data_IF_472661910289
#
_entry.id   IF_472661910289
#
_cell.length_a   1.000
_cell.length_b   1.000
_cell.length_c   1.000
_cell.angle_alpha   90.00
_cell.angle_beta   90.00
_cell.angle_gamma   90.00
#
_symmetry.space_group_name_H-M   'P 1'
#
loop_
_entity.id
_entity.type
_entity.pdbx_description
1 polymer ?
#
# COMPACT_ATOMS: atom_id res chain seq x y z
N UNK A 1 24.55 37.69 42.50
CA UNK A 1 23.08 37.21 41.63
C UNK A 1 22.20 37.95 42.48
N UNK A 2 21.17 38.30 42.35
CA UNK A 2 20.08 38.88 42.89
C UNK A 2 19.52 37.45 43.29
N UNK A 3 18.74 37.87 44.56
CA UNK A 3 17.82 36.67 44.99
C UNK A 3 16.86 36.10 44.00
N UNK A 4 16.35 37.04 43.36
CA UNK A 4 15.19 36.40 42.66
C UNK A 4 16.01 35.70 41.18
N UNK A 5 17.15 36.23 40.68
CA UNK A 5 17.55 36.12 39.62
C UNK A 5 17.98 34.36 40.27
N UNK A 6 18.47 33.59 41.30
CA UNK A 6 18.97 32.61 41.93
C UNK A 6 18.08 32.08 42.04
N UNK A 7 16.81 32.11 42.42
CA UNK A 7 15.57 31.42 42.37
C UNK A 7 14.98 31.22 40.77
N UNK A 8 15.01 31.56 39.79
CA UNK A 8 14.33 31.75 38.55
C UNK A 8 15.26 30.74 37.73
N UNK A 9 17.03 30.84 38.42
CA UNK A 9 17.85 29.60 37.69
C UNK A 9 17.20 28.09 38.67
N UNK A 10 17.03 28.28 39.62
CA UNK A 10 16.70 27.04 40.44
C UNK A 10 15.37 26.62 40.23
N UNK A 11 14.10 27.01 40.13
CA UNK A 11 13.30 26.78 39.25
C UNK A 11 13.53 26.09 37.73
N UNK A 12 14.39 26.71 36.90
CA UNK A 12 14.72 26.12 35.73
C UNK A 12 15.12 25.38 35.41
N UNK A 13 15.91 24.83 36.17
CA UNK A 13 17.21 23.52 36.43
C UNK A 13 16.11 22.32 36.94
N UNK A 14 15.27 22.75 37.83
CA UNK A 14 14.64 21.92 38.53
C UNK A 14 13.48 21.23 37.47
N UNK A 15 12.66 22.35 37.19
CA UNK A 15 11.53 22.05 36.19
C UNK A 15 11.98 21.39 35.01
N UNK A 16 13.00 22.25 34.25
CA UNK A 16 13.50 21.36 32.78
C UNK A 16 14.02 19.59 33.13
N UNK A 17 14.36 19.31 34.34
CA UNK A 17 14.75 17.87 34.61
C UNK A 17 13.30 17.16 34.67
N UNK A 18 12.42 17.70 35.56
CA UNK A 18 10.95 17.03 35.12
C UNK A 18 10.24 16.86 34.36
N UNK A 19 10.27 18.15 33.30
CA UNK A 19 10.13 18.04 32.27
C UNK A 19 10.35 17.55 31.02
N UNK A 20 11.96 17.25 31.30
CA UNK A 20 12.58 16.51 30.50
C UNK A 20 12.06 14.58 30.87
N UNK A 21 12.29 14.51 32.16
CA UNK A 21 11.20 13.15 32.29
C UNK A 21 9.99 13.07 31.82
N UNK A 22 9.25 14.33 32.13
CA UNK A 22 7.46 14.09 31.45
C UNK A 22 7.74 13.94 29.79
N UNK A 23 8.45 14.29 29.09
CA UNK A 23 8.56 14.40 27.74
C UNK A 23 9.31 12.82 27.17
N UNK A 24 10.23 12.62 27.93
CA UNK A 24 10.49 10.78 27.49
C UNK A 24 9.61 9.70 27.93
N UNK A 25 8.88 10.44 29.03
CA UNK A 25 7.61 9.51 29.37
C UNK A 25 6.60 9.70 28.29
N UNK A 26 6.41 10.69 28.00
CA UNK A 26 5.21 10.67 27.33
C UNK A 26 5.63 10.36 25.73
N UNK A 27 6.83 10.54 25.18
CA UNK A 27 7.12 9.34 24.21
C UNK A 27 7.04 8.05 24.18
N UNK A 28 6.90 7.68 25.29
CA UNK A 28 7.52 5.85 25.21
C UNK A 28 5.66 5.88 25.24
N UNK A 29 5.02 6.37 25.81
CA UNK A 29 3.33 6.29 26.03
C UNK A 29 2.52 6.41 24.62
N UNK A 30 2.85 7.68 23.93
CA UNK A 30 2.40 8.08 22.68
C UNK A 30 2.34 7.19 21.51
N UNK A 31 1.41 6.79 20.69
CA UNK A 31 1.39 6.53 19.88
C UNK A 31 1.62 6.88 18.35
N UNK A 32 1.81 8.17 18.86
CA UNK A 32 2.29 9.46 17.29
C UNK A 32 2.86 10.19 17.97
N UNK A 33 2.75 11.89 17.38
CA UNK A 33 3.69 12.84 17.77
C UNK A 33 3.31 13.75 18.92
N UNK A 34 2.62 13.61 19.36
CA UNK A 34 1.60 13.99 20.67
C UNK A 34 2.22 14.83 21.69
N UNK A 35 3.48 13.36 21.71
CA UNK A 35 4.68 13.81 22.71
C UNK A 35 5.47 15.11 22.50
N UNK A 36 5.43 16.35 21.62
CA UNK A 36 6.10 17.04 20.67
C UNK A 36 5.46 18.06 21.31
N UNK A 37 3.75 18.28 21.71
CA UNK A 37 2.96 19.22 22.42
C UNK A 37 3.64 19.39 23.55
N UNK A 38 3.54 18.36 24.19
CA UNK A 38 3.56 18.52 25.86
C UNK A 38 5.39 18.88 25.80
N UNK A 39 6.50 18.39 25.00
CA UNK A 39 8.23 19.40 25.55
C UNK A 39 7.64 20.84 25.15
N UNK A 40 6.71 21.50 23.47
CA UNK A 40 6.02 23.08 23.75
C UNK A 40 5.92 23.26 25.04
N UNK A 41 4.74 22.10 25.64
CA UNK A 41 4.19 23.34 26.60
C UNK A 41 4.54 22.89 27.77
N UNK A 42 5.97 22.35 28.41
CA UNK A 42 6.85 22.67 28.82
C UNK A 42 7.26 24.00 29.03
N UNK A 43 8.07 24.06 27.84
CA UNK A 43 8.81 25.31 27.43
C UNK A 43 8.14 26.68 27.79
N UNK A 44 6.94 26.60 27.59
CA UNK A 44 6.07 27.65 27.05
C UNK A 44 5.71 27.81 29.04
N UNK A 45 5.67 26.99 29.45
CA UNK A 45 5.03 26.99 31.61
C UNK A 45 6.42 27.35 32.17
N UNK A 46 7.97 27.10 31.60
CA UNK A 46 9.03 26.94 32.08
C UNK A 46 9.39 28.58 31.91
N UNK A 47 8.89 29.25 30.51
CA UNK A 47 8.98 30.52 30.06
C UNK A 47 8.29 31.34 31.13
N UNK A 48 7.04 31.32 31.19
CA UNK A 48 6.10 32.38 31.75
C UNK A 48 6.02 32.29 33.31
N UNK A 49 6.73 30.77 34.06
CA UNK A 49 6.88 31.14 35.73
C UNK A 49 8.44 31.78 36.00
N UNK A 50 9.47 31.71 35.06
CA UNK A 50 10.48 32.39 34.97
C UNK A 50 10.09 34.39 34.61
N UNK A 51 9.33 34.27 33.83
CA UNK A 51 8.89 35.79 33.86
C UNK A 51 7.92 36.58 34.71
N UNK A 52 7.53 35.61 35.72
CA UNK A 52 6.71 36.07 37.30
C UNK A 52 8.25 36.35 38.44
N UNK A 53 9.03 34.89 38.37
CA UNK A 53 10.20 35.25 39.13
C UNK A 53 10.67 36.40 39.28
N UNK A 54 10.98 36.83 37.73
CA UNK A 54 11.94 38.06 37.67
C UNK A 54 11.33 39.13 37.78
N UNK A 55 9.89 39.17 38.10
CA UNK A 55 9.24 40.48 38.58
C UNK A 55 9.31 41.08 37.16
N UNK A 56 8.79 40.64 35.83
CA UNK A 56 9.18 41.36 34.46
C UNK A 56 8.20 41.32 33.76
N UNK A 57 6.75 41.08 34.57
CA UNK A 57 5.45 42.04 34.65
C UNK A 57 5.20 43.12 34.99
N UNK A 58 6.41 43.54 35.75
CA UNK A 58 6.34 44.76 36.38
C UNK A 58 6.74 46.04 35.78
N UNK A 59 7.36 45.39 34.59
CA UNK A 59 8.13 46.08 33.72
C UNK A 59 7.62 46.73 32.66
N UNK A 60 6.49 46.44 32.05
CA UNK A 60 5.59 46.59 30.99
C UNK A 60 4.33 46.93 31.93
N UNK A 61 3.08 47.50 30.90
CA UNK A 61 1.84 47.67 31.01
C UNK A 61 1.13 45.99 31.14
N UNK A 62 0.08 46.35 31.92
CA UNK A 62 -0.83 44.99 31.74
C UNK A 62 -1.43 44.62 30.68
N UNK A 63 -1.49 45.12 29.43
CA UNK A 63 -2.03 44.90 28.40
C UNK A 63 -1.07 44.05 27.62
N UNK A 64 0.47 44.72 27.58
CA UNK A 64 1.80 43.87 26.78
C UNK A 64 2.03 42.50 27.79
N UNK A 65 1.56 42.39 29.35
CA UNK A 65 1.94 41.19 29.80
C UNK A 65 0.93 40.00 29.16
N UNK A 66 -0.77 40.31 29.48
CA UNK A 66 -1.30 39.20 28.70
C UNK A 66 -1.27 38.69 27.35
N UNK A 67 -0.63 40.04 26.42
CA UNK A 67 -0.21 40.09 25.16
C UNK A 67 0.86 38.97 24.87
N UNK A 68 1.59 39.13 25.92
CA UNK A 68 3.31 38.35 26.08
C UNK A 68 2.33 36.70 26.25
N UNK A 69 1.92 36.23 27.53
CA UNK A 69 0.75 35.56 28.14
C UNK A 69 0.56 34.37 26.70
N UNK A 70 -0.70 35.05 25.88
CA UNK A 70 -1.38 34.12 24.73
C UNK A 70 -0.23 34.29 23.79
N UNK A 71 1.08 35.05 23.49
CA UNK A 71 1.92 34.32 22.60
C UNK A 71 2.98 33.29 22.82
N UNK A 72 3.26 33.17 23.87
CA UNK A 72 4.33 31.75 24.77
C UNK A 72 2.88 31.41 24.53
N UNK A 73 1.72 30.54 24.49
CA UNK A 73 0.86 29.26 24.67
C UNK A 73 0.58 29.45 23.03
N UNK A 74 0.29 30.44 22.40
CA UNK A 74 -0.56 30.43 21.22
C UNK A 74 0.85 30.04 19.87
N UNK A 75 1.52 30.84 20.00
CA UNK A 75 2.82 30.40 18.98
C UNK A 75 3.04 28.49 18.97
N UNK A 76 3.47 28.11 20.30
CA UNK A 76 4.03 26.82 20.48
C UNK A 76 2.50 25.68 19.53
N UNK A 77 1.29 26.08 20.42
CA UNK A 77 0.20 25.70 19.92
C UNK A 77 0.39 25.18 17.76
N UNK A 78 0.69 26.50 17.64
CA UNK A 78 0.10 26.99 16.42
C UNK A 78 1.55 26.35 15.19
N UNK A 79 2.45 26.54 16.10
CA UNK A 79 3.57 25.36 15.45
C UNK A 79 3.60 24.22 15.18
N UNK A 80 2.85 23.67 16.74
CA UNK A 80 3.06 22.11 16.45
C UNK A 80 1.40 21.97 15.86
N UNK A 81 0.33 22.79 15.73
CA UNK A 81 -0.62 22.19 14.92
C UNK A 81 -0.57 22.25 13.62
N UNK A 82 0.55 23.42 13.01
CA UNK A 82 1.36 23.14 11.64
C UNK A 82 1.76 22.14 11.25
N UNK A 83 2.59 21.67 12.20
CA UNK A 83 3.59 20.98 11.93
C UNK A 83 2.28 19.25 12.07
N UNK A 84 1.38 19.11 13.14
CA UNK A 84 0.51 18.03 13.05
C UNK A 84 0.41 17.90 12.05
N UNK A 85 -0.58 19.12 11.34
CA UNK A 85 -1.37 19.31 10.04
C UNK A 85 -0.33 18.89 9.28
N UNK A 86 0.74 19.48 9.46
CA UNK A 86 2.52 19.05 8.01
C UNK A 86 2.55 17.33 7.84
N UNK A 87 2.60 16.64 9.19
CA UNK A 87 2.75 15.53 9.28
C UNK A 87 1.58 14.55 8.96
N UNK A 88 0.73 14.82 9.68
CA UNK A 88 -0.86 14.56 9.14
C UNK A 88 -1.42 14.04 7.44
N UNK A 89 -0.93 15.64 7.05
CA UNK A 89 -0.87 15.49 5.52
C UNK A 89 0.26 14.78 5.20
N UNK A 90 0.69 14.20 5.16
CA UNK A 90 1.99 13.43 5.07
C UNK A 90 2.16 11.44 5.26
N UNK A 91 1.15 11.58 6.43
CA UNK A 91 1.07 10.64 7.52
C UNK A 91 0.24 9.72 6.57
N UNK A 92 0.20 9.13 5.82
CA UNK A 92 -1.19 8.38 4.51
C UNK A 92 -1.82 7.53 5.76
N UNK A 93 -2.57 7.98 5.82
CA UNK A 93 -3.80 6.77 6.57
C UNK A 93 -3.62 6.06 5.73
N UNK A 94 -3.10 4.32 6.16
CA UNK A 94 -3.11 3.11 4.87
C UNK A 94 -4.51 2.98 4.10
N UNK A 95 -4.51 3.36 3.31
CA UNK A 95 -5.63 3.30 1.89
C UNK A 95 -5.62 1.78 1.83
N UNK A 96 -5.68 0.64 2.78
CA UNK A 96 -6.04 -0.44 2.47
C UNK A 96 -7.43 -0.66 1.51
N UNK A 97 -7.03 -0.89 0.40
CA UNK A 97 -8.60 -1.62 -0.15
C UNK A 97 -9.61 -2.06 1.25
N UNK A 98 -9.98 -1.78 0.77
CA UNK A 98 -11.63 -2.50 1.53
C UNK A 98 -12.00 -3.82 0.91
N UNK A 99 -11.06 -4.77 1.33
CA UNK A 99 -11.51 -6.37 0.88
C UNK A 99 -12.74 -7.18 1.53
N UNK A 100 -13.70 -6.56 2.58
CA UNK A 100 -14.99 -6.93 2.83
C UNK A 100 -15.84 -6.94 2.00
N UNK A 101 -16.11 -6.11 0.41
CA UNK A 101 -16.58 -6.18 0.00
C UNK A 101 -16.65 -7.62 -1.02
N UNK A 102 -15.43 -7.62 -0.91
CA UNK A 102 -15.15 -9.12 -1.85
C UNK A 102 -15.19 -10.27 -0.98
N UNK A 103 -15.94 -10.39 0.30
CA UNK A 103 -16.08 -11.65 0.70
C UNK A 103 -16.78 -12.72 0.22
N UNK A 104 -16.97 -14.32 0.02
CA UNK A 104 -17.85 -14.76 -0.60
C UNK A 104 -19.01 -15.30 0.33
N UNK A 105 -19.99 -15.51 0.01
CA UNK A 105 -21.17 -15.46 0.39
C UNK A 105 -21.62 -14.39 1.23
N UNK A 106 -21.10 -13.10 1.01
CA UNK A 106 -21.30 -11.80 1.64
C UNK A 106 -22.83 -11.13 0.74
N UNK A 107 -23.97 -11.05 1.76
CA UNK A 107 -24.96 -10.43 0.93
C UNK A 107 -24.12 -9.06 0.15
N UNK A 108 -24.69 -8.78 -1.19
CA UNK A 108 -23.86 -7.16 -1.47
C UNK A 108 -22.77 -7.33 -2.19
N UNK A 109 -22.17 -8.50 -2.29
CA UNK A 109 -20.38 -9.16 -2.67
C UNK A 109 -20.83 -8.24 -3.99
N UNK A 110 -19.53 -7.88 -4.27
CA UNK A 110 -18.67 -7.51 -5.57
C UNK A 110 -17.83 -8.12 -6.36
N UNK A 111 -18.03 -9.59 -5.66
CA UNK A 111 -17.52 -10.75 -6.54
C UNK A 111 -18.12 -10.90 -8.02
N UNK A 112 -17.83 -11.28 -8.66
CA UNK A 112 -17.92 -11.89 -9.85
C UNK A 112 -18.72 -13.55 -9.49
N UNK A 113 -20.01 -14.00 -9.97
CA UNK A 113 -20.38 -14.54 -9.80
C UNK A 113 -20.99 -15.61 -11.21
N UNK A 114 -20.94 -16.86 -11.08
CA UNK A 114 -21.41 -17.92 -12.12
C UNK A 114 -23.08 -17.27 -11.77
N UNK A 115 -23.97 -17.49 -13.48
CA UNK A 115 -25.42 -17.55 -13.73
C UNK A 115 -26.32 -18.71 -13.07
N UNK A 116 -24.73 -20.26 -13.23
CA UNK A 116 -25.18 -21.32 -13.45
C UNK A 116 -24.61 -21.82 -12.30
N UNK A 117 -24.96 -23.16 -11.70
CA UNK A 117 -24.46 -24.05 -10.32
C UNK A 117 -22.73 -24.24 -10.87
N UNK A 118 -21.50 -24.24 -10.26
CA UNK A 118 -20.24 -24.70 -10.83
C UNK A 118 -20.43 -26.21 -11.24
N UNK A 119 -19.80 -26.80 -11.84
CA UNK A 119 -19.84 -28.14 -12.59
C UNK A 119 -19.18 -28.93 -11.08
N UNK A 120 -18.11 -28.17 -10.24
CA UNK A 120 -17.38 -28.64 -9.92
C UNK A 120 -17.86 -28.18 -8.04
N UNK A 121 -18.29 -28.85 -7.17
CA UNK A 121 -18.95 -28.58 -5.81
C UNK A 121 -18.21 -29.46 -4.81
N UNK A 122 -17.57 -28.58 -3.92
CA UNK A 122 -16.56 -29.19 -2.89
C UNK A 122 -17.33 -29.09 -1.31
N UNK A 123 -17.45 -30.21 -0.81
CA UNK A 123 -18.18 -30.31 0.43
C UNK A 123 -17.48 -30.44 1.83
N UNK A 124 -15.91 -31.38 1.47
CA UNK A 124 -15.24 -31.13 2.29
C UNK A 124 -13.64 -31.41 2.14
N UNK A 125 -12.69 -31.11 2.96
CA UNK A 125 -11.57 -30.97 2.77
C UNK A 125 -11.11 -29.69 1.59
N UNK A 126 -11.98 -28.95 1.47
CA UNK A 126 -11.92 -27.50 1.03
C UNK A 126 -10.48 -26.93 1.07
N UNK A 127 -9.59 -26.81 -0.26
CA UNK A 127 -8.28 -26.66 -0.50
C UNK A 127 -8.15 -25.08 0.58
N UNK A 128 -6.93 -24.81 1.22
CA UNK A 128 -6.70 -23.44 1.93
C UNK A 128 -6.01 -22.27 0.92
N UNK A 129 -7.02 -21.68 0.57
CA UNK A 129 -6.44 -20.23 -0.73
C UNK A 129 -5.67 -19.53 0.08
N UNK A 130 -5.17 -18.75 -0.40
CA UNK A 130 -3.85 -17.36 0.37
C UNK A 130 -3.39 -17.11 -1.64
N UNK A 131 -3.63 -15.34 -1.12
CA UNK A 131 -2.57 -14.72 -2.28
C UNK A 131 -2.55 -13.51 -2.30
N UNK A 132 -2.01 -12.78 -3.58
CA UNK A 132 -2.07 -11.16 -3.46
C UNK A 132 -3.22 -10.67 -2.71
N UNK A 133 -2.89 -9.43 -2.88
CA UNK A 133 -4.20 -8.80 -2.32
C UNK A 133 -5.10 -8.22 -3.73
N UNK A 134 -4.20 -7.51 -4.81
CA UNK A 134 -4.90 -7.41 -6.22
C UNK A 134 -5.67 -8.73 -6.67
N UNK A 135 -5.56 -10.22 -6.43
CA UNK A 135 -6.08 -11.58 -6.96
C UNK A 135 -7.26 -11.87 -6.07
N UNK A 136 -7.48 -11.50 -4.96
CA UNK A 136 -8.18 -11.52 -3.51
C UNK A 136 -9.71 -11.91 -4.49
N UNK A 137 -10.13 -10.73 -5.22
CA UNK A 137 -11.32 -10.71 -5.95
C UNK A 137 -12.02 -12.14 -6.39
N UNK A 138 -10.68 -12.23 -7.58
CA UNK A 138 -10.70 -13.75 -8.45
C UNK A 138 -10.54 -15.54 -7.83
N UNK A 139 -9.80 -15.40 -6.44
CA UNK A 139 -9.61 -16.42 -5.71
C UNK A 139 -11.13 -16.51 -4.86
N UNK A 140 -11.72 -15.38 -4.62
CA UNK A 140 -12.79 -15.15 -3.40
C UNK A 140 -13.59 -15.52 -4.42
N UNK A 141 -14.06 -15.43 -5.66
CA UNK A 141 -15.21 -15.60 -6.49
C UNK A 141 -15.03 -17.23 -6.91
N UNK A 142 -13.76 -17.76 -7.01
CA UNK A 142 -13.69 -19.71 -7.56
C UNK A 142 -14.40 -19.99 -5.84
N UNK A 143 -14.12 -19.46 -4.57
CA UNK A 143 -14.77 -19.70 -3.61
C UNK A 143 -16.18 -20.11 -2.94
N UNK A 144 -16.72 -18.87 -3.56
CA UNK A 144 -18.01 -18.47 -3.96
C UNK A 144 -18.92 -19.32 -4.58
N UNK A 145 -17.96 -19.52 -5.81
CA UNK A 145 -18.76 -20.63 -6.55
C UNK A 145 -18.52 -22.21 -6.79
N UNK A 146 -17.72 -22.46 -5.51
CA UNK A 146 -17.20 -23.94 -5.60
C UNK A 146 -17.26 -24.57 -3.77
N UNK A 147 -17.61 -23.72 -3.10
CA UNK A 147 -17.18 -23.84 -1.56
C UNK A 147 -18.59 -23.96 -0.78
N UNK A 148 -19.00 -24.67 -0.50
CA UNK A 148 -20.65 -24.07 0.82
C UNK A 148 -21.08 -23.19 1.37
N UNK A 149 -21.97 -23.02 1.15
CA UNK A 149 -22.00 -21.34 2.19
C UNK A 149 -21.83 -21.64 3.75
N UNK A 150 -21.49 -20.77 4.54
CA UNK A 150 -20.87 -20.82 5.64
C UNK A 150 -19.94 -21.49 6.31
N UNK A 151 -18.83 -21.55 5.01
CA UNK A 151 -17.54 -22.16 5.17
C UNK A 151 -16.49 -21.11 5.37
N UNK A 152 -16.88 -19.84 4.93
CA UNK A 152 -16.20 -18.26 4.87
C UNK A 152 -16.54 -17.42 6.07
N UNK A 153 -15.55 -17.50 7.58
CA UNK A 153 -15.67 -16.45 8.19
C UNK A 153 -15.37 -15.11 8.24
N UNK A 154 -16.78 -14.49 8.12
CA UNK A 154 -16.67 -13.30 8.16
C UNK A 154 -15.50 -12.35 9.37
N UNK A 155 -16.03 -12.68 10.84
CA UNK A 155 -15.53 -11.99 11.75
C UNK A 155 -13.88 -12.07 12.02
N UNK A 156 -13.75 -13.44 11.87
CA UNK A 156 -12.06 -13.38 11.74
C UNK A 156 -11.94 -14.31 10.40
N UNK A 157 -11.39 -13.41 9.49
CA UNK A 157 -11.04 -14.28 7.87
C UNK A 157 -9.39 -14.93 7.86
N UNK A 158 -8.61 -15.15 9.00
CA UNK A 158 -7.45 -15.48 9.10
C UNK A 158 -7.96 -17.21 10.03
N UNK A 159 -9.26 -17.19 10.09
CA UNK A 159 -10.11 -18.50 10.58
C UNK A 159 -10.60 -19.50 9.03
N UNK A 160 -10.79 -18.91 8.06
CA UNK A 160 -11.54 -19.07 6.95
C UNK A 160 -10.87 -20.15 5.71
N UNK A 161 -10.63 -20.59 5.08
CA UNK A 161 -10.66 -21.57 4.23
C UNK A 161 -9.73 -20.45 2.96
N UNK A 162 -10.31 -19.25 2.95
CA UNK A 162 -9.87 -18.27 2.05
C UNK A 162 -9.06 -16.91 2.64
N UNK A 163 -7.80 -16.97 2.83
CA UNK A 163 -7.10 -16.03 3.22
C UNK A 163 -6.46 -14.71 2.55
N UNK A 164 -6.05 -13.44 2.80
CA UNK A 164 -5.48 -12.33 2.03
C UNK A 164 -3.94 -12.34 2.92
N UNK A 165 -2.99 -12.69 2.92
CA UNK A 165 -1.87 -12.37 3.70
C UNK A 165 -0.82 -11.82 2.69
N UNK A 166 -1.03 -11.10 1.55
CA UNK A 166 -0.56 -10.74 0.85
C UNK A 166 0.45 -11.31 -0.37
N UNK A 167 1.57 -11.04 -1.14
CA UNK A 167 2.55 -11.84 -1.51
C UNK A 167 3.56 -12.42 -1.22
N UNK A 168 4.21 -11.71 -0.01
CA UNK A 168 5.02 -12.18 0.94
C UNK A 168 4.49 -13.27 1.90
N UNK A 169 3.44 -12.68 2.77
CA UNK A 169 3.05 -13.48 3.73
C UNK A 169 2.16 -15.22 2.54
N UNK A 170 1.49 -14.79 1.40
CA UNK A 170 1.31 -16.02 1.03
C UNK A 170 2.82 -17.00 0.68
N UNK A 171 3.35 -16.85 -0.14
CA UNK A 171 4.65 -17.18 -0.12
C UNK A 171 5.23 -17.95 1.26
N UNK A 172 5.21 -17.02 2.03
CA UNK A 172 5.67 -18.03 3.81
C UNK A 172 4.85 -18.80 3.89
N UNK A 173 3.18 -18.72 3.74
CA UNK A 173 2.54 -20.08 4.57
C UNK A 173 2.78 -21.46 3.38
N UNK A 174 2.83 -21.00 2.12
CA UNK A 174 3.07 -22.05 1.25
C UNK A 174 4.25 -22.68 1.55
N UNK A 175 5.32 -22.17 1.61
CA UNK A 175 6.42 -22.36 2.06
C UNK A 175 6.86 -23.42 3.28
N UNK A 176 5.28 -22.94 4.19
CA UNK A 176 5.19 -23.55 5.47
C UNK A 176 4.36 -25.12 5.24
N UNK A 177 3.37 -25.06 4.61
CA UNK A 177 2.64 -25.74 4.09
C UNK A 177 1.36 -25.57 5.10
N UNK A 178 0.84 -24.07 5.15
CA UNK A 178 -0.22 -23.36 6.02
C UNK A 178 -1.28 -22.92 4.91
N UNK A 179 -1.32 -23.31 3.50
CA UNK A 179 -1.87 -23.17 2.58
C UNK A 179 -2.05 -23.93 1.48
N UNK A 180 -2.48 -24.52 0.26
CA UNK A 180 -2.60 -25.53 -0.44
C UNK A 180 -2.28 -24.47 -1.98
N UNK A 181 -3.00 -23.74 -2.17
CA UNK A 181 -2.80 -22.74 -3.35
C UNK A 181 -2.46 -21.46 -3.13
N UNK A 182 -1.37 -20.86 -3.75
CA UNK A 182 -1.27 -18.85 -3.52
C UNK A 182 -1.99 -18.50 -5.02
N UNK A 183 -2.12 -17.73 -5.24
CA UNK A 183 -2.77 -16.74 -6.27
C UNK A 183 -1.82 -15.34 -6.34
N UNK A 184 -1.21 -15.12 -7.35
CA UNK A 184 0.15 -14.62 -7.57
C UNK A 184 1.06 -13.97 -8.53
N UNK A 185 1.46 -12.74 -9.25
CA UNK A 185 1.82 -12.54 -10.42
C UNK A 185 2.99 -13.19 -10.55
N UNK A 186 3.72 -14.53 -9.82
CA UNK A 186 4.72 -15.04 -9.60
C UNK A 186 5.75 -15.05 -8.71
N UNK A 187 6.84 -15.66 -8.32
CA UNK A 187 7.89 -15.51 -7.01
C UNK A 187 9.14 -14.71 -7.40
N UNK A 188 9.73 -13.79 -6.44
CA UNK A 188 10.52 -13.29 -6.87
C UNK A 188 12.00 -14.87 -6.47
N UNK A 189 12.99 -14.11 -6.92
CA UNK A 189 14.28 -15.14 -6.65
C UNK A 189 14.33 -15.98 -5.54
N UNK A 190 14.12 -15.13 -4.55
CA UNK A 190 13.86 -15.67 -2.85
C UNK A 190 12.97 -16.84 -2.73
N UNK A 191 11.76 -16.28 -2.73
CA UNK A 191 10.26 -16.83 -2.74
C UNK A 191 10.24 -18.20 -4.00
N UNK A 192 11.26 -17.84 -5.36
CA UNK A 192 11.14 -18.99 -5.83
C UNK A 192 12.14 -20.07 -5.11
N UNK A 193 13.28 -19.85 -4.35
CA UNK A 193 13.92 -20.36 -3.99
C UNK A 193 13.41 -21.34 -2.68
N UNK A 194 12.50 -20.90 -2.01
CA UNK A 194 11.90 -20.99 -0.35
C UNK A 194 10.81 -22.15 -0.99
N UNK A 195 10.31 -22.47 -2.38
CA UNK A 195 9.40 -23.74 -2.66
C UNK A 195 10.40 -25.28 -2.91
N UNK A 196 9.78 -25.82 -2.43
CA UNK A 196 10.29 -27.54 -3.02
C UNK A 196 10.07 -28.34 -3.75
N UNK A 197 8.60 -28.43 -3.60
CA UNK A 197 7.85 -29.05 -4.68
C UNK A 197 7.13 -28.32 -5.87
N UNK A 198 7.75 -26.93 -5.85
CA UNK A 198 6.37 -25.92 -6.68
C UNK A 198 5.76 -26.15 -7.86
N UNK A 199 5.01 -26.26 -8.15
CA UNK A 199 3.63 -26.17 -9.43
C UNK A 199 3.34 -24.92 -10.00
N UNK A 200 3.44 -24.29 -10.97
CA UNK A 200 2.69 -22.83 -11.36
C UNK A 200 1.84 -23.15 -12.06
N UNK A 201 0.60 -22.59 -12.14
CA UNK A 201 -0.37 -23.02 -13.34
C UNK A 201 -0.81 -21.48 -14.23
N UNK A 202 -0.63 -20.95 -15.32
CA UNK A 202 -0.73 -20.00 -15.08
C UNK A 202 -2.38 -20.15 -15.28
N UNK A 203 -3.41 -18.74 -14.79
CA UNK A 203 -4.52 -19.37 -14.96
C UNK A 203 -5.34 -18.10 -15.40
N UNK A 204 -4.39 -17.02 -15.46
CA UNK A 204 -4.79 -15.48 -16.37
C UNK A 204 -4.10 -14.55 -16.58
N UNK A 205 -3.81 -13.70 -17.29
CA UNK A 205 -3.06 -12.52 -17.61
C UNK A 205 -3.51 -11.11 -16.78
N UNK A 206 -2.50 -10.26 -16.32
CA UNK A 206 -2.70 -8.97 -15.97
C UNK A 206 -1.33 -8.04 -16.64
N UNK A 207 -1.32 -6.49 -16.41
CA UNK A 207 -0.51 -5.84 -16.62
C UNK A 207 0.42 -5.50 -15.37
N UNK A 208 1.44 -5.32 -15.39
CA UNK A 208 1.67 -4.37 -14.46
C UNK A 208 2.33 -3.17 -15.28
N UNK A 209 1.78 -1.78 -14.63
CA UNK A 209 1.63 -0.90 -14.70
C UNK A 209 2.48 0.45 -13.74
N UNK A 210 2.39 1.60 -14.37
CA UNK A 210 3.30 2.80 -13.87
C UNK A 210 1.90 3.92 -14.02
N UNK A 211 1.64 4.79 -12.85
CA UNK A 211 0.67 5.65 -12.67
C UNK A 211 1.35 7.04 -11.83
N UNK A 212 1.25 7.86 -12.91
CA UNK A 212 1.31 9.82 -11.99
C UNK A 212 0.79 10.23 -11.56
N UNK A 213 0.74 11.15 -10.76
CA UNK A 213 -0.25 12.38 -10.58
C UNK A 213 -1.37 12.98 -12.07
N UNK A 214 -2.47 12.42 -12.09
CA UNK A 214 -3.15 13.34 -13.39
C UNK A 214 -2.55 14.37 -13.79
N UNK A 215 -2.18 15.44 -13.16
CA UNK A 215 -1.71 16.54 -13.81
C UNK A 215 0.00 16.71 -14.22
N UNK A 216 0.50 15.76 -14.49
CA UNK A 216 1.75 14.98 -14.66
C UNK A 216 1.68 15.29 -16.26
N UNK A 217 2.14 15.97 -17.19
CA UNK A 217 1.92 16.36 -18.43
C UNK A 217 2.70 15.05 -19.17
N UNK A 218 3.23 14.35 -19.04
CA UNK A 218 3.86 12.50 -19.39
C UNK A 218 3.10 12.11 -19.46
N UNK A 219 2.68 11.34 -20.31
CA UNK A 219 1.91 10.50 -21.02
C UNK A 219 2.33 9.27 -21.28
N UNK A 220 3.34 8.89 -21.69
CA UNK A 220 4.21 7.78 -22.27
C UNK A 220 5.69 7.57 -21.44
N UNK A 221 6.00 6.40 -21.52
CA UNK A 221 7.49 6.26 -21.32
C UNK A 221 7.73 4.92 -22.02
N UNK A 222 9.32 4.56 -22.74
CA UNK A 222 9.52 3.87 -22.82
C UNK A 222 10.13 2.50 -21.82
N UNK A 223 10.40 1.67 -22.05
CA UNK A 223 10.74 0.25 -21.00
C UNK A 223 12.23 1.22 -20.30
N UNK A 224 13.19 1.65 -21.21
CA UNK A 224 14.54 1.93 -21.03
C UNK A 224 14.35 3.47 -20.34
N UNK A 225 13.78 4.05 -20.49
CA UNK A 225 13.51 5.18 -19.40
C UNK A 225 12.59 5.18 -17.97
N UNK A 226 11.86 3.98 -18.04
CA UNK A 226 11.41 3.33 -16.97
C UNK A 226 12.32 2.60 -16.24
N UNK A 227 13.51 1.87 -16.77
CA UNK A 227 14.45 1.49 -16.18
C UNK A 227 15.42 2.43 -15.41
N UNK A 228 15.72 3.35 -16.56
CA UNK A 228 16.67 4.94 -15.76
C UNK A 228 16.21 5.44 -14.74
N UNK A 229 14.91 5.59 -14.85
CA UNK A 229 14.28 6.08 -13.30
C UNK A 229 14.52 5.57 -12.17
N UNK A 230 14.10 3.89 -12.25
CA UNK A 230 14.00 3.25 -11.19
C UNK A 230 15.81 2.72 -10.68
N UNK A 231 16.87 3.08 -11.47
CA UNK A 231 18.31 2.76 -11.13
C UNK A 231 18.53 4.14 -10.59
N UNK A 232 17.70 4.90 -10.80
CA UNK A 232 18.32 6.67 -10.80
C UNK A 232 19.13 7.48 -11.77
N UNK A 233 19.42 6.74 -12.88
CA UNK A 233 20.05 7.42 -13.95
C UNK A 233 18.89 8.51 -14.36
N UNK A 234 17.69 8.74 -14.40
CA UNK A 234 16.96 9.72 -14.75
C UNK A 234 16.15 10.21 -13.89
N UNK A 235 16.78 11.04 -13.21
CA UNK A 235 16.11 11.61 -11.54
C UNK A 235 15.61 13.17 -12.33
N UNK A 236 15.15 13.37 -13.27
CA UNK A 236 14.39 15.06 -13.64
C UNK A 236 13.05 14.73 -14.69
N UNK A 237 12.37 15.05 -14.71
CA UNK A 237 11.08 14.82 -15.71
C UNK A 237 11.28 15.11 -17.19
N UNK A 238 12.47 16.70 -16.99
CA UNK A 238 12.80 16.87 -17.88
C UNK A 238 13.11 16.18 -19.12
N UNK A 239 14.12 15.40 -18.63
CA UNK A 239 14.34 13.99 -19.51
C UNK A 239 13.78 13.24 -19.98
N UNK A 240 12.96 12.82 -19.68
CA UNK A 240 11.31 12.74 -20.65
C UNK A 240 9.98 13.26 -21.11
N UNK A 241 10.54 15.07 -21.30
CA UNK A 241 9.68 15.07 -21.51
C UNK A 241 8.51 15.82 -20.82
N UNK A 242 8.89 15.84 -19.56
CA UNK A 242 8.12 16.64 -18.33
C UNK A 242 8.79 18.23 -18.10
N UNK A 243 8.03 18.27 -17.07
CA UNK A 243 8.62 19.93 -15.97
C UNK A 243 9.77 19.71 -15.64
N UNK A 244 10.60 20.84 -15.34
CA UNK A 244 11.70 20.71 -14.90
C UNK A 244 11.75 20.42 -13.14
N UNK A 245 11.30 19.02 -12.83
CA UNK A 245 10.89 18.71 -11.31
C UNK A 245 11.63 17.58 -11.01
N UNK A 246 12.63 17.37 -9.91
CA UNK A 246 13.01 15.80 -9.49
C UNK A 246 12.20 15.11 -9.41
N UNK A 247 12.36 13.57 -10.02
CA UNK A 247 11.27 12.42 -10.00
C UNK A 247 11.67 11.49 -8.54
N UNK A 248 10.23 11.55 -8.25
CA UNK A 248 10.02 10.29 -6.83
C UNK A 248 9.60 9.65 -7.48
N UNK A 249 10.33 8.24 -7.38
CA UNK A 249 10.25 7.36 -8.00
C UNK A 249 9.68 6.06 -6.35
N UNK A 250 8.81 5.94 -6.08
CA UNK A 250 8.23 4.78 -4.87
C UNK A 250 8.50 3.76 -5.18
N UNK A 251 9.16 2.81 -4.12
CA UNK A 251 9.31 1.78 -4.19
C UNK A 251 8.55 0.77 -3.03
N UNK A 252 8.77 -0.17 -3.14
CA UNK A 252 7.92 -1.07 -1.99
C UNK A 252 8.77 -2.25 -1.29
N UNK A 253 8.19 -2.86 -0.06
CA UNK A 253 8.79 -3.64 0.50
C UNK A 253 8.92 -4.89 -0.39
N UNK A 254 10.57 -5.29 -0.01
CA UNK A 254 11.13 -6.56 -1.02
C UNK A 254 10.18 -7.84 -1.00
N UNK A 255 9.87 -8.85 -1.71
CA UNK A 255 8.86 -9.94 -2.06
C UNK A 255 7.45 -9.38 -2.00
N UNK A 256 7.32 -7.88 -1.87
CA UNK A 256 5.56 -7.68 -2.07
C UNK A 256 5.54 -8.14 -3.84
N UNK A 257 4.56 -7.97 -3.79
CA UNK A 257 4.09 -8.67 -5.72
C UNK A 257 4.55 -7.85 -6.55
N UNK A 258 4.09 -6.25 -6.63
CA UNK A 258 4.31 -5.03 -7.23
C UNK A 258 5.82 -4.62 -7.39
N UNK A 259 6.84 -5.04 -5.63
CA UNK A 259 8.01 -4.87 -6.32
C UNK A 259 8.80 -5.99 -6.77
N UNK A 260 8.16 -6.92 -6.70
CA UNK A 260 8.71 -8.30 -7.86
C UNK A 260 8.67 -8.43 -9.39
N UNK A 261 7.26 -7.43 -9.35
CA UNK A 261 6.66 -6.85 -10.54
C UNK A 261 7.89 -5.76 -11.41
N UNK A 262 8.05 -4.60 -10.49
CA UNK A 262 9.41 -4.02 -10.58
C UNK A 262 10.79 -4.70 -10.90
N UNK A 263 11.43 -5.86 -9.77
CA UNK A 263 12.79 -6.15 -10.24
C UNK A 263 12.37 -7.23 -11.61
N UNK A 264 11.32 -7.94 -12.15
CA UNK A 264 11.35 -8.74 -13.26
C UNK A 264 11.43 -7.70 -14.10
N UNK A 265 10.71 -6.18 -14.30
CA UNK A 265 11.04 -5.41 -15.36
C UNK A 265 12.29 -4.73 -15.61
N UNK A 266 12.90 -4.55 -14.55
CA UNK A 266 14.72 -4.32 -13.87
C UNK A 266 15.79 -4.81 -14.85
N UNK A 267 14.92 -6.44 -15.03
CA UNK A 267 16.06 -7.94 -15.71
C UNK A 267 17.20 -7.54 -15.30
N UNK A 268 17.74 -7.55 -14.10
CA UNK A 268 19.15 -7.51 -13.49
C UNK A 268 19.78 -5.98 -13.22
N UNK A 269 19.20 -5.24 -14.07
CA UNK A 269 19.75 -3.80 -13.55
C UNK A 269 19.24 -2.70 -12.17
N UNK A 270 20.36 -2.63 -11.40
CA UNK A 270 20.23 -2.47 -9.99
C UNK A 270 19.42 -1.11 -9.75
N UNK A 271 18.11 -1.21 -8.92
CA UNK A 271 17.21 -0.57 -8.37
C UNK A 271 18.22 0.29 -7.20
N UNK A 272 18.23 1.84 -7.38
CA UNK A 272 18.27 2.77 -6.40
C UNK A 272 17.89 2.55 -5.24
N UNK A 273 18.23 2.74 -4.47
CA UNK A 273 17.73 2.94 -3.04
C UNK A 273 16.78 3.92 -2.76
N UNK A 274 15.41 3.16 -2.22
CA UNK A 274 14.18 4.31 -1.97
C UNK A 274 14.82 5.59 -1.03
N UNK A 275 14.19 6.31 -1.53
CA UNK A 275 15.05 7.63 -0.80
C UNK A 275 14.10 7.64 0.64
N UNK A 276 15.13 7.52 2.15
CA UNK A 276 14.62 7.37 3.42
C UNK A 276 13.80 7.66 4.03
N UNK A 277 12.62 8.58 3.40
CA UNK A 277 11.24 9.48 3.91
C UNK A 277 9.92 8.13 3.15
N UNK A 278 10.68 7.26 1.97
CA UNK A 278 9.37 7.30 1.03
C UNK A 278 9.39 5.77 1.05
N UNK A 279 9.70 4.56 1.51
CA UNK A 279 9.16 3.56 1.20
C UNK A 279 7.88 3.27 2.06
N UNK A 280 6.94 2.37 1.36
CA UNK A 280 5.17 2.21 1.49
C UNK A 280 4.86 1.16 2.02
N UNK A 281 4.03 0.62 2.90
CA UNK A 281 3.76 -0.41 2.92
C UNK A 281 2.18 -0.44 2.29
N UNK A 282 1.59 -1.22 1.80
CA UNK A 282 0.73 -1.93 0.91
C UNK A 282 1.13 -1.03 -0.61
N UNK A 283 -0.13 -2.06 -1.55
CA UNK A 283 -0.19 -1.39 -3.26
C UNK A 283 -1.06 -0.13 -2.76
N UNK A 284 -2.07 0.05 -2.00
CA UNK A 284 -2.52 1.61 -1.68
C UNK A 284 -1.85 2.88 -1.65
N UNK A 285 -0.83 2.89 -0.45
CA UNK A 285 -0.22 3.86 -0.11
C UNK A 285 0.58 3.80 -1.22
N UNK A 286 0.82 3.71 -2.31
CA UNK A 286 2.06 3.82 -3.61
C UNK A 286 0.70 4.97 -4.09
N UNK A 287 -0.79 4.61 -4.46
CA UNK A 287 -1.17 5.95 -5.21
C UNK A 287 -1.85 6.52 -4.57
N UNK A 288 -1.60 6.23 -3.08
CA UNK A 288 -2.20 7.58 -2.15
C UNK A 288 -0.79 8.68 -2.13
N UNK A 289 0.00 7.98 -1.85
CA UNK A 289 1.72 8.96 -1.95
C UNK A 289 1.52 9.72 -3.02
N UNK A 290 1.55 8.64 -4.53
CA UNK A 290 1.30 9.34 -5.51
C UNK A 290 0.67 10.92 -6.21
N UNK A 291 -0.67 10.36 -5.57
CA UNK A 291 -1.89 11.26 -5.28
C UNK A 291 -1.82 12.64 -4.82
N UNK A 292 -1.13 12.49 -3.72
CA UNK A 292 -1.02 13.37 -2.59
C UNK A 292 -0.53 15.06 -2.67
N UNK A 293 -1.17 16.08 -2.51
CA UNK A 293 -1.28 16.98 -3.37
C UNK A 293 -0.59 17.75 -2.71
N UNK A 294 0.53 18.39 -2.01
CA UNK A 294 2.01 19.09 -1.67
C UNK A 294 2.91 19.34 -1.93
N UNK A 295 3.32 18.10 -2.42
CA UNK A 295 4.59 17.85 -3.32
C UNK A 295 4.87 16.62 -4.13
N UNK A 296 3.70 15.65 -4.74
CA UNK A 296 4.25 14.62 -5.12
C UNK A 296 3.94 14.70 -6.50
N UNK A 297 3.62 15.79 -7.16
CA UNK A 297 3.07 15.91 -8.60
C UNK A 297 3.80 15.09 -9.67
N UNK A 298 5.34 15.06 -8.96
CA UNK A 298 6.53 14.98 -9.58
C UNK A 298 6.80 12.77 -9.21
N UNK A 299 6.19 12.53 -8.85
CA UNK A 299 6.39 11.09 -8.40
C UNK A 299 5.58 10.66 -9.53
N UNK A 300 6.39 9.11 -9.62
CA UNK A 300 5.81 7.76 -10.49
C UNK A 300 5.70 6.35 -9.21
N UNK A 301 4.44 5.65 -9.53
CA UNK A 301 4.11 4.71 -9.03
C UNK A 301 4.27 3.59 -9.69
N UNK A 302 3.92 2.29 -9.06
CA UNK A 302 3.31 1.20 -10.15
C UNK A 302 2.61 0.12 -9.25
N UNK A 303 1.97 -0.69 -10.03
CA UNK A 303 0.90 -1.42 -9.51
C UNK A 303 0.55 -2.69 -10.44
N UNK A 304 -0.44 -3.27 -10.42
CA UNK A 304 -0.70 -4.62 -11.42
C UNK A 304 -2.65 -3.16 -11.54
N UNK A 305 -2.93 -3.25 -13.16
CA UNK A 305 -3.95 -2.54 -13.49
C UNK A 305 -5.38 -2.84 -12.75
N UNK A 306 -5.76 -4.17 -12.33
CA UNK A 306 -7.22 -4.25 -12.00
C UNK A 306 -7.01 -3.61 -10.64
N UNK A 307 -5.91 -3.60 -9.66
CA UNK A 307 -5.27 -2.88 -8.47
C UNK A 307 -5.92 -1.45 -9.30
N UNK A 308 -4.94 -0.99 -9.50
CA UNK A 308 -5.19 0.36 -9.75
C UNK A 308 -6.27 1.43 -10.81
N UNK A 309 -7.05 0.71 -11.35
CA UNK A 309 -8.16 1.03 -11.99
C UNK A 309 -9.39 0.40 -11.18
N UNK A 310 -9.65 -0.38 -10.10
CA UNK A 310 -11.18 -1.03 -9.76
C UNK A 310 -11.09 -1.40 -8.30
N UNK A 311 -10.15 -1.40 -7.75
CA UNK A 311 -10.05 -2.02 -6.56
C UNK A 311 -9.24 -0.64 -5.37
N UNK A 312 -8.89 0.47 -6.12
CA UNK A 312 -8.77 1.74 -5.46
C UNK A 312 -9.62 3.27 -5.98
N UNK A 313 -10.83 3.59 -5.87
CA UNK A 313 -11.10 4.60 -5.57
C UNK A 313 -10.73 5.93 -5.43
N UNK A 314 -11.20 7.15 -6.43
CA UNK A 314 -10.93 8.67 -5.53
C UNK A 314 -9.50 8.82 -5.42
N UNK A 315 -8.75 7.81 -6.42
CA UNK A 315 -7.12 8.78 -6.77
C UNK A 315 -7.08 9.65 -7.91
N UNK A 316 -6.28 10.66 -7.70
CA UNK A 316 -5.92 11.65 -8.81
C UNK A 316 -4.81 11.33 -9.39
N UNK A 317 -4.97 9.90 -10.05
CA UNK A 317 -3.56 9.21 -10.51
C UNK A 317 -4.46 9.53 -11.79
N UNK A 318 -3.37 9.15 -13.08
CA UNK A 318 -3.54 8.42 -14.46
C UNK A 318 -2.38 7.33 -14.45
N UNK A 319 -2.76 6.33 -15.46
CA UNK A 319 -1.75 5.48 -16.12
C UNK A 319 -0.73 6.13 -17.02
N UNK A 320 0.08 5.47 -17.06
CA UNK A 320 0.79 6.15 -17.92
C UNK A 320 1.41 4.34 -19.28
N UNK A 321 1.03 5.46 -20.80
CA UNK A 321 1.85 4.10 -21.50
C UNK A 321 2.91 3.78 -21.78
N UNK A 322 3.45 2.40 -22.08
CA UNK A 322 4.72 1.99 -22.36
C UNK A 322 4.70 1.74 -23.77
N UNK A 323 6.15 2.13 -24.05
CA UNK A 323 6.00 2.57 -25.13
C UNK A 323 4.78 2.81 -26.45
N UNK A 324 4.37 3.79 -26.23
CA UNK A 324 3.41 4.28 -26.65
C UNK A 324 2.24 3.74 -26.44
N UNK A 325 1.72 2.15 -25.73
CA UNK A 325 0.66 1.24 -25.57
C UNK A 325 0.65 1.86 -24.15
N UNK A 326 -1.02 1.69 -24.52
CA UNK A 326 -2.10 1.99 -23.41
C UNK A 326 -2.35 0.76 -23.04
N UNK A 327 -2.84 0.70 -21.68
CA UNK A 327 -2.60 -0.74 -20.35
C UNK A 327 -4.29 -0.91 -20.32
N UNK A 328 -4.77 -1.42 -21.65
CA UNK A 328 -6.12 -1.88 -21.82
C UNK A 328 -6.08 -3.01 -21.79
N UNK A 329 -7.51 -3.72 -21.44
CA UNK A 329 -7.90 -5.08 -21.63
C UNK A 329 -7.40 -5.52 -23.02
N UNK A 330 -7.77 -4.86 -24.14
CA UNK A 330 -7.69 -5.11 -25.74
C UNK A 330 -6.08 -5.48 -25.67
N UNK A 331 -5.09 -4.26 -25.50
CA UNK A 331 -3.36 -4.33 -25.59
C UNK A 331 -3.35 -5.77 -24.88
N UNK A 332 -3.80 -6.27 -23.68
CA UNK A 332 -3.31 -7.21 -22.88
C UNK A 332 -3.51 -8.11 -23.30
N UNK A 333 -4.74 -8.46 -23.50
CA UNK A 333 -5.73 -9.25 -24.18
C UNK A 333 -4.64 -9.88 -25.87
N UNK A 334 -3.91 -8.94 -26.39
CA UNK A 334 -3.57 -8.92 -27.56
C UNK A 334 -2.34 -9.26 -27.45
N UNK A 335 -1.81 -9.16 -26.14
CA UNK A 335 0.11 -8.54 -26.02
C UNK A 335 0.92 -8.12 -26.52
N UNK A 336 0.00 -6.54 -27.23
CA UNK A 336 0.89 -5.53 -27.24
C UNK A 336 1.37 -4.67 -26.47
N UNK A 337 0.80 -4.91 -25.13
CA UNK A 337 1.34 -4.04 -24.45
C UNK A 337 2.50 -4.72 -23.47
N UNK A 338 3.79 -4.07 -23.69
CA UNK A 338 4.70 -4.72 -23.09
C UNK A 338 5.01 -5.21 -21.71
N UNK A 339 4.72 -4.68 -20.68
CA UNK A 339 4.62 -4.93 -19.59
C UNK A 339 3.16 -6.66 -19.03
N UNK A 340 2.82 -7.17 -19.92
CA UNK A 340 1.95 -8.00 -19.80
C UNK A 340 2.43 -9.28 -19.40
N UNK A 341 2.11 -9.96 -18.03
CA UNK A 341 2.47 -11.47 -17.27
C UNK A 341 1.28 -12.10 -16.95
N UNK A 342 1.36 -13.51 -17.04
CA UNK A 342 0.56 -14.00 -16.25
C UNK A 342 0.43 -14.13 -14.79
N UNK A 343 -0.50 -14.14 -13.96
CA UNK A 343 -0.60 -14.64 -13.12
C UNK A 343 -1.43 -16.10 -12.96
N UNK A 344 -0.59 -16.74 -11.70
CA UNK A 344 -0.90 -18.33 -11.31
C UNK A 344 -1.32 -18.67 -9.81
N UNK A 345 -2.22 -19.78 -10.30
CA UNK A 345 -2.30 -20.90 -8.85
C UNK A 345 -0.96 -21.10 -8.99
N UNK A 346 -0.36 -21.59 -7.25
CA UNK A 346 0.61 -21.86 -7.29
C UNK A 346 0.51 -22.94 -5.79
N UNK A 347 1.29 -24.02 -5.93
CA UNK A 347 0.94 -25.53 -4.95
C UNK A 347 2.65 -25.30 -4.49
N UNK A 348 2.31 -26.41 -3.63
CA UNK A 348 3.81 -26.62 -2.81
C UNK A 348 3.91 -27.93 -2.14
N UNK A 349 3.52 -29.09 -3.48
CA UNK A 349 3.59 -30.55 -2.59
C UNK A 349 2.21 -30.96 -1.45
N UNK A 350 1.03 -29.87 -1.74
CA UNK A 350 -0.15 -30.18 -1.06
C UNK A 350 -1.01 -31.58 -0.83
N UNK A 351 -1.11 -32.10 -0.27
CA UNK A 351 -1.91 -33.57 -0.31
C UNK A 351 -2.91 -33.30 -0.01
N UNK A 352 -3.81 -32.36 -0.36
CA UNK A 352 -5.30 -31.98 -0.24
C UNK A 352 -6.13 -32.78 -2.01
N UNK A 353 -6.55 -33.79 -2.30
CA UNK A 353 -6.61 -34.72 -3.00
C UNK A 353 -7.94 -33.40 -4.04
N UNK A 354 -8.21 -32.54 -3.68
CA UNK A 354 -9.05 -31.51 -4.22
C UNK A 354 -8.50 -30.36 -5.22
N UNK A 355 -6.99 -30.01 -4.89
CA UNK A 355 -6.28 -29.19 -5.09
C UNK A 355 -6.12 -29.68 -6.65
N UNK A 356 -5.77 -30.54 -7.63
CA UNK A 356 -6.21 -30.71 -9.00
C UNK A 356 -7.51 -30.81 -9.43
N UNK A 357 -8.68 -31.19 -9.00
CA UNK A 357 -9.64 -30.77 -9.67
C UNK A 357 -9.82 -29.72 -9.62
N UNK A 358 -9.76 -28.86 -8.87
CA UNK A 358 -10.13 -27.46 -8.49
C UNK A 358 -9.17 -26.45 -9.59
N UNK A 359 -7.63 -27.01 -9.44
CA UNK A 359 -7.09 -25.96 -10.61
C UNK A 359 -7.73 -26.59 -12.00
N UNK A 360 -8.01 -27.68 -12.33
CA UNK A 360 -8.97 -28.34 -13.53
C UNK A 360 -10.03 -27.64 -13.94
N UNK A 361 -10.72 -27.17 -12.66
CA UNK A 361 -12.19 -26.65 -12.98
C UNK A 361 -11.77 -24.86 -12.96
N UNK A 362 -10.54 -24.37 -12.79
CA UNK A 362 -10.35 -22.68 -12.77
C UNK A 362 -9.81 -22.51 -13.66
N UNK A 363 -9.37 -23.96 -14.59
CA UNK A 363 -9.04 -23.62 -16.29
C UNK A 363 -10.33 -23.78 -17.41
N UNK A 364 -11.87 -24.51 -16.68
CA UNK A 364 -12.06 -24.52 -17.22
C UNK A 364 -13.06 -23.29 -17.71
N UNK A 365 -14.30 -23.33 -18.45
CA UNK A 365 -15.17 -22.51 -19.16
C UNK A 365 -15.84 -21.62 -18.10
N UNK A 366 -15.94 -21.68 -16.93
CA UNK A 366 -16.87 -21.67 -16.05
C UNK A 366 -15.78 -20.77 -15.09
N UNK A 367 -14.28 -21.46 -14.51
CA UNK A 367 -13.13 -20.39 -13.96
C UNK A 367 -12.54 -19.29 -14.82
N UNK A 368 -12.63 -19.50 -15.68
CA UNK A 368 -12.16 -18.47 -17.32
C UNK A 368 -13.17 -17.42 -16.99
N UNK A 369 -14.31 -17.41 -16.73
CA UNK A 369 -15.42 -16.70 -17.25
C UNK A 369 -15.30 -15.80 -15.63
N UNK A 370 -15.21 -16.32 -14.58
CA UNK A 370 -15.20 -15.99 -13.40
C UNK A 370 -14.07 -14.63 -13.42
N UNK A 371 -12.73 -15.06 -13.77
CA UNK A 371 -11.68 -14.28 -14.14
C UNK A 371 -11.95 -13.13 -15.10
N UNK A 372 -12.75 -13.21 -16.01
CA UNK A 372 -12.90 -12.36 -17.25
C UNK A 372 -13.41 -11.22 -16.29
N UNK A 373 -15.03 -11.85 -16.28
CA UNK A 373 -16.34 -11.00 -15.16
C UNK A 373 -15.20 -10.09 -14.06
N UNK A 374 -14.56 -10.77 -13.14
CA UNK A 374 -13.61 -10.27 -12.06
C UNK A 374 -13.12 -8.60 -12.84
N UNK A 375 -12.62 -9.03 -13.99
CA UNK A 375 -12.09 -7.82 -14.85
C UNK A 375 -11.05 -8.12 -15.14
N UNK A 376 -9.96 -8.91 -15.33
CA UNK A 376 -8.55 -9.80 -15.85
C UNK A 376 -8.66 -10.47 -17.12
N UNK A 377 -7.68 -11.01 -17.53
CA UNK A 377 -7.94 -11.70 -18.60
C UNK A 377 -7.52 -13.31 -18.72
N UNK A 378 -8.44 -14.03 -19.52
CA UNK A 378 -8.15 -15.66 -19.53
C UNK A 378 -7.77 -16.09 -19.98
N UNK A 379 -6.77 -17.09 -20.01
CA UNK A 379 -5.56 -17.77 -20.32
C UNK A 379 -6.27 -18.63 -21.63
N UNK A 380 -7.79 -18.68 -21.16
CA UNK A 380 -8.09 -19.46 -22.66
C UNK A 380 -9.45 -18.58 -23.23
N UNK A 381 -9.26 -18.42 -24.63
CA UNK A 381 -10.66 -17.90 -25.31
C UNK A 381 -11.98 -18.58 -24.42
N UNK A 382 -12.80 -17.56 -23.90
CA UNK A 382 -13.90 -17.67 -23.37
C UNK A 382 -14.66 -17.64 -24.60
N UNK A 383 -15.62 -18.82 -25.13
CA UNK A 383 -16.94 -19.27 -26.41
C UNK A 383 -17.88 -18.34 -25.48
N UNK A 384 -17.68 -16.71 -25.98
CA UNK A 384 -19.34 -15.94 -25.79
C UNK A 384 -19.74 -15.92 -27.17
N UNK A 385 -21.38 -15.90 -27.26
CA UNK A 385 -22.23 -15.84 -28.04
C UNK A 385 -21.22 -13.94 -28.11
N UNK A 386 -21.46 -13.30 -29.00
CA UNK A 386 -21.53 -11.58 -28.68
C UNK A 386 -22.79 -11.07 -28.68
N UNK A 387 -23.33 -10.30 -27.85
CA UNK A 387 -24.28 -9.37 -27.53
C UNK A 387 -24.30 -8.65 -28.56
#
# INVERSE_FOLDING_TARGET
MGKRKVAAWIFTVVFGLVGWFVYGLARILSSGNEYMYIGFMCIAIGLMVNYFILDIHKRITKKWTWILVVVVFLVPSALYGSYDWYIRSIEIANAEVDLSNYQPHKEGSDLARLEEPADLQLEENLPELDGATALYPVYAAFAEAVYPEGTYVHDDRSESPVIVSKTNGAYQRLSRFQTDIIFTAGPSEEQQQALKQKEKTAIGKEAFVFFVHKDNPVDSLTLNELRGIYSGDITNWEQVGGRDQKIIAFQRPEGSGSQTGLENMMKGTPIMDPPKDHRVDGMGGVIEKASDYRNHRNSIGFSYRFFATKMVEGHNIKLLNVNGIVPSVHHIKSGDYPLTGNFYAITNGTKNPHVEPFIEWILSSQGQRLIEETGYIPVKETHLPAE
#
